data_IF_452548548054
#
_entry.id   IF_452548548054
#
_cell.length_a   1.000
_cell.length_b   1.000
_cell.length_c   1.000
_cell.angle_alpha   90.00
_cell.angle_beta   90.00
_cell.angle_gamma   90.00
#
_symmetry.space_group_name_H-M   'P 1'
#
loop_
_entity.id
_entity.type
_entity.pdbx_description
1 polymer ?
#
# COMPACT_ATOMS: atom_id res chain seq x y z
N UNK A 1 5.02 12.88 -14.52
CA UNK A 1 6.28 11.96 -14.70
C UNK A 1 7.47 13.04 -15.28
N UNK A 2 8.38 13.31 -14.22
CA UNK A 2 10.07 13.88 -15.04
C UNK A 2 10.60 12.82 -14.29
N UNK A 3 11.24 12.36 -15.27
CA UNK A 3 12.54 10.79 -15.32
C UNK A 3 13.20 11.56 -14.87
N UNK A 4 14.40 11.65 -14.22
CA UNK A 4 15.61 12.07 -13.38
C UNK A 4 16.70 11.59 -14.51
N UNK A 5 16.35 11.74 -15.19
CA UNK A 5 18.05 12.03 -16.86
C UNK A 5 18.81 12.89 -16.32
N UNK A 6 19.06 14.03 -15.35
CA UNK A 6 20.08 14.64 -15.05
C UNK A 6 20.70 14.00 -14.19
N UNK A 7 20.46 12.97 -13.03
CA UNK A 7 21.18 12.26 -12.39
C UNK A 7 22.67 11.16 -13.22
N UNK A 8 21.76 10.60 -14.40
CA UNK A 8 22.74 9.96 -15.07
C UNK A 8 23.89 10.23 -16.07
N UNK A 9 23.58 11.30 -16.68
CA UNK A 9 24.51 12.28 -17.39
C UNK A 9 25.91 12.70 -16.12
N UNK A 10 25.73 13.16 -14.78
CA UNK A 10 26.40 13.81 -13.85
C UNK A 10 27.38 12.46 -13.41
N UNK A 11 26.93 11.28 -13.42
CA UNK A 11 27.56 10.19 -13.52
C UNK A 11 28.45 10.03 -14.38
N UNK A 12 27.98 9.52 -15.73
CA UNK A 12 28.65 9.37 -17.16
C UNK A 12 29.93 10.54 -17.10
N UNK A 13 29.78 11.91 -16.51
CA UNK A 13 30.87 12.70 -16.83
C UNK A 13 32.13 12.48 -15.90
N UNK A 14 31.35 11.59 -14.95
CA UNK A 14 32.46 11.03 -13.33
C UNK A 14 33.16 9.80 -13.86
N UNK A 15 33.17 9.42 -15.08
CA UNK A 15 33.89 7.59 -15.12
C UNK A 15 33.26 6.74 -15.10
N UNK A 16 31.58 6.81 -14.59
CA UNK A 16 31.05 5.79 -14.43
C UNK A 16 29.95 5.45 -15.74
N UNK A 17 30.47 3.89 -16.17
CA UNK A 17 29.74 3.44 -17.31
C UNK A 17 27.96 2.73 -16.80
N UNK A 18 27.19 3.00 -17.66
CA UNK A 18 26.13 2.17 -17.51
C UNK A 18 26.41 0.81 -17.90
N UNK A 19 25.87 -0.18 -17.38
CA UNK A 19 25.44 -1.21 -17.32
C UNK A 19 24.65 -2.00 -18.11
N UNK A 20 23.04 -1.09 -18.33
CA UNK A 20 21.98 -1.25 -18.57
C UNK A 20 21.38 -0.04 -19.11
N UNK A 21 20.53 -0.28 -20.00
CA UNK A 21 19.29 0.32 -19.87
C UNK A 21 18.62 0.92 -19.28
N UNK A 22 18.20 2.14 -18.36
CA UNK A 22 17.07 2.55 -17.42
C UNK A 22 15.97 2.01 -17.59
N UNK A 23 15.53 1.46 -16.30
CA UNK A 23 14.44 0.05 -16.18
C UNK A 23 13.18 1.43 -15.22
N UNK A 24 12.50 2.16 -16.11
CA UNK A 24 11.12 2.93 -15.60
C UNK A 24 10.41 1.66 -15.04
N UNK A 25 10.07 1.81 -13.89
CA UNK A 25 9.16 1.20 -12.56
C UNK A 25 8.21 2.62 -12.61
N UNK A 26 6.80 1.89 -13.10
CA UNK A 26 5.37 2.79 -12.44
C UNK A 26 4.79 2.38 -11.86
N UNK A 27 4.12 2.40 -10.55
CA UNK A 27 3.92 1.83 -9.60
C UNK A 27 3.73 0.67 -9.62
N UNK A 28 4.66 -0.14 -10.05
CA UNK A 28 5.41 -1.39 -9.54
C UNK A 28 4.70 -2.55 -10.33
N UNK A 29 5.06 -1.63 -11.88
CA UNK A 29 4.75 -2.59 -12.91
C UNK A 29 5.54 -4.14 -13.11
N UNK A 30 4.74 -4.93 -12.75
CA UNK A 30 5.67 -6.37 -12.73
C UNK A 30 6.51 -6.93 -14.19
N UNK A 31 5.87 -6.40 -14.75
CA UNK A 31 6.71 -6.79 -16.53
C UNK A 31 7.96 -5.65 -16.58
N UNK A 32 8.36 -4.35 -15.66
CA UNK A 32 9.45 -3.26 -15.78
C UNK A 32 10.16 -4.13 -14.12
N UNK A 33 9.61 -4.88 -13.32
CA UNK A 33 10.45 -5.51 -11.99
C UNK A 33 11.21 -6.69 -12.79
N UNK A 34 10.20 -7.41 -13.68
CA UNK A 34 10.95 -8.89 -14.45
C UNK A 34 12.52 -8.35 -14.85
N UNK A 35 11.84 -7.55 -15.67
CA UNK A 35 13.13 -6.76 -17.17
C UNK A 35 14.42 -6.57 -16.15
N UNK A 36 14.03 -5.86 -14.76
CA UNK A 36 14.79 -5.15 -13.90
C UNK A 36 15.86 -6.50 -13.54
N UNK A 37 14.81 -7.18 -12.84
CA UNK A 37 15.78 -8.48 -12.21
C UNK A 37 16.08 -9.14 -13.29
N UNK A 38 15.88 -9.32 -14.72
CA UNK A 38 16.53 -10.12 -15.80
C UNK A 38 18.06 -9.61 -15.77
N UNK A 39 18.16 -8.40 -15.92
CA UNK A 39 19.44 -7.10 -16.41
C UNK A 39 20.31 -7.90 -15.08
N UNK A 40 19.75 -8.05 -13.93
CA UNK A 40 20.72 -7.60 -12.87
C UNK A 40 21.18 -9.56 -12.27
N UNK A 41 20.77 -10.37 -13.11
CA UNK A 41 20.78 -11.53 -12.69
C UNK A 41 22.34 -12.01 -14.08
N UNK A 42 21.92 -11.14 -15.63
CA UNK A 42 23.09 -11.32 -16.19
C UNK A 42 24.42 -10.60 -15.44
N UNK A 43 24.23 -10.02 -15.07
CA UNK A 43 25.75 -9.25 -14.28
C UNK A 43 25.80 -10.14 -13.00
N UNK A 44 25.47 -10.34 -12.28
CA UNK A 44 25.54 -11.25 -11.39
C UNK A 44 25.61 -12.69 -11.70
N UNK A 45 26.30 -13.15 -12.68
CA UNK A 45 26.78 -14.09 -13.27
C UNK A 45 25.57 -15.57 -13.40
N UNK A 46 24.41 -14.96 -13.30
CA UNK A 46 22.94 -15.92 -13.73
C UNK A 46 22.73 -16.45 -11.95
N UNK A 47 23.11 -16.02 -10.71
CA UNK A 47 22.35 -16.20 -9.64
C UNK A 47 20.58 -16.39 -10.09
N UNK A 48 19.65 -17.12 -9.77
CA UNK A 48 18.55 -17.45 -10.17
C UNK A 48 17.88 -15.84 -9.41
N UNK A 49 17.26 -15.33 -9.55
CA UNK A 49 16.67 -14.22 -9.23
C UNK A 49 15.46 -14.77 -8.65
N UNK A 50 14.94 -14.92 -7.68
CA UNK A 50 13.42 -14.88 -7.24
C UNK A 50 12.51 -14.59 -8.15
N UNK A 51 12.03 -15.03 -8.79
CA UNK A 51 10.81 -13.97 -9.89
C UNK A 51 9.58 -13.05 -8.89
N UNK A 52 9.72 -11.62 -8.84
CA UNK A 52 8.88 -11.04 -7.93
C UNK A 52 7.64 -11.19 -7.86
N UNK A 53 7.20 -11.65 -6.35
CA UNK A 53 5.89 -11.97 -6.73
C UNK A 53 4.82 -11.05 -5.93
N UNK A 54 3.35 -10.79 -6.23
CA UNK A 54 3.42 -10.05 -5.30
C UNK A 54 2.63 -9.95 -3.93
N UNK A 55 2.91 -8.98 -3.31
CA UNK A 55 3.08 -9.41 -1.70
C UNK A 55 1.60 -10.18 -1.02
N UNK A 56 1.94 -10.76 -0.45
CA UNK A 56 0.33 -11.38 0.36
C UNK A 56 0.28 -11.14 1.78
N UNK A 57 -0.72 -10.05 1.80
CA UNK A 57 -1.03 -9.53 3.06
C UNK A 57 -2.29 -10.29 3.99
N UNK A 58 -1.60 -10.56 5.22
CA UNK A 58 -2.39 -11.38 6.03
C UNK A 58 -2.82 -10.40 7.33
N UNK A 59 -4.09 -11.28 8.07
CA UNK A 59 -4.97 -10.24 8.68
C UNK A 59 -4.23 -9.92 10.57
N UNK A 60 -3.89 -9.21 10.23
CA UNK A 60 -3.34 -8.64 11.59
C UNK A 60 -4.27 -8.19 12.70
N UNK A 61 -4.23 -8.19 13.91
CA UNK A 61 -5.17 -7.63 14.88
C UNK A 61 -4.39 -6.33 15.79
N UNK A 62 -5.28 -5.53 15.54
CA UNK A 62 -4.56 -4.48 16.88
C UNK A 62 -5.11 -4.29 18.08
N UNK A 63 -4.15 -4.99 18.70
CA UNK A 63 -4.39 -5.29 20.68
C UNK A 63 -4.43 -3.97 21.15
N UNK A 64 -3.26 -2.72 20.62
CA UNK A 64 -3.09 -1.84 21.64
C UNK A 64 -2.94 -0.62 20.48
N UNK A 65 -3.23 0.59 21.42
CA UNK A 65 -3.37 1.72 21.05
C UNK A 65 -3.17 2.78 21.86
N UNK A 66 -1.89 3.51 21.90
CA UNK A 66 -1.72 4.14 22.76
C UNK A 66 -0.86 5.84 22.36
N UNK A 67 -1.83 6.75 22.67
CA UNK A 67 -1.39 8.17 21.84
C UNK A 67 -0.34 8.51 23.24
N UNK A 68 1.30 8.82 22.49
CA UNK A 68 2.12 9.08 23.00
C UNK A 68 2.55 10.97 23.44
N UNK A 69 1.95 11.85 22.92
CA UNK A 69 1.97 12.85 22.58
C UNK A 69 0.69 14.16 23.02
N UNK A 70 0.18 13.96 24.18
CA UNK A 70 -1.45 14.42 23.82
C UNK A 70 -1.14 16.02 24.42
N UNK A 71 -0.16 16.77 24.60
CA UNK A 71 -0.30 17.97 24.85
C UNK A 71 0.58 18.36 23.87
N UNK A 72 1.14 17.84 22.40
CA UNK A 72 2.37 18.40 21.67
C UNK A 72 0.83 19.41 20.74
N UNK A 73 1.70 20.50 20.20
CA UNK A 73 1.33 20.85 18.81
C UNK A 73 1.06 20.36 17.77
N UNK A 74 2.10 19.19 17.74
CA UNK A 74 2.20 18.68 16.37
C UNK A 74 0.92 17.63 16.34
N UNK A 75 1.10 16.51 15.16
CA UNK A 75 0.40 15.93 15.09
C UNK A 75 0.37 14.66 15.93
N UNK A 76 -0.31 13.73 16.46
CA UNK A 76 -0.63 13.06 17.38
C UNK A 76 0.24 11.74 16.46
N UNK A 77 1.40 11.32 18.17
CA UNK A 77 1.75 10.28 17.82
C UNK A 77 1.44 8.72 18.57
N UNK A 78 1.26 8.09 18.07
CA UNK A 78 0.62 6.59 18.64
C UNK A 78 1.61 5.46 18.77
N UNK A 79 1.85 4.79 19.65
CA UNK A 79 2.21 3.74 19.45
C UNK A 79 1.48 2.30 19.74
N UNK A 80 0.98 1.37 18.18
CA UNK A 80 0.15 0.50 18.56
C UNK A 80 0.98 -1.12 18.53
N UNK A 81 0.22 -1.76 19.10
CA UNK A 81 0.79 -3.00 19.25
C UNK A 81 -0.04 -4.09 18.02
N UNK A 82 -0.28 -4.82 17.43
CA UNK A 82 -0.23 -5.72 16.59
C UNK A 82 -0.12 -7.29 17.04
N UNK A 83 -0.73 -8.22 16.83
CA UNK A 83 -1.03 -9.69 16.83
C UNK A 83 -0.82 -10.35 15.84
N UNK A 84 -0.21 -11.12 15.01
CA UNK A 84 0.15 -11.86 14.03
C UNK A 84 -0.98 -12.87 14.27
N UNK A 85 -1.60 -13.22 13.21
CA UNK A 85 -2.40 -14.71 13.43
C UNK A 85 -2.01 -15.91 13.31
N UNK A 86 -0.27 -15.96 12.94
CA UNK A 86 0.41 -16.91 12.83
C UNK A 86 1.93 -16.74 13.43
N UNK A 87 2.66 -17.66 13.97
CA UNK A 87 3.77 -17.62 14.31
C UNK A 87 4.69 -16.57 12.99
N UNK A 88 5.03 -15.71 13.30
CA UNK A 88 5.65 -14.41 12.56
C UNK A 88 7.15 -13.85 13.45
N UNK A 89 8.19 -13.74 12.48
CA UNK A 89 9.72 -13.17 12.79
C UNK A 89 10.23 -11.99 11.91
N UNK A 90 10.51 -11.05 12.80
CA UNK A 90 10.84 -9.84 12.97
C UNK A 90 12.36 -9.58 13.72
N UNK A 91 12.49 -8.38 13.19
CA UNK A 91 14.08 -8.07 14.07
C UNK A 91 13.68 -6.18 13.73
N UNK A 92 13.59 -5.21 14.92
CA UNK A 92 13.55 -4.19 15.43
C UNK A 92 13.92 -3.38 13.99
N UNK A 93 13.16 -2.74 13.45
CA UNK A 93 13.77 -1.54 12.41
C UNK A 93 13.66 -2.53 11.08
N UNK A 94 13.62 -3.88 11.09
CA UNK A 94 12.54 -4.30 9.60
C UNK A 94 11.31 -3.20 9.25
N UNK A 95 11.22 -2.84 7.85
CA UNK A 95 9.60 -3.35 7.43
C UNK A 95 8.48 -3.50 7.62
N UNK A 96 7.31 -3.00 7.75
CA UNK A 96 6.28 -4.02 7.41
C UNK A 96 5.07 -3.09 6.71
N UNK A 97 5.02 -3.56 5.50
CA UNK A 97 3.79 -3.29 4.72
C UNK A 97 2.10 -3.71 5.29
N UNK A 98 2.13 -2.38 5.41
CA UNK A 98 0.40 -2.27 5.61
C UNK A 98 -0.28 -1.91 4.52
N UNK A 99 -1.78 -2.51 4.22
CA UNK A 99 -2.45 -2.05 3.24
C UNK A 99 -4.19 -1.56 4.07
N UNK A 100 -3.99 -0.32 4.17
CA UNK A 100 -5.50 0.32 4.62
C UNK A 100 -6.90 -0.18 3.85
N UNK A 101 -7.77 -0.34 4.54
CA UNK A 101 -9.19 -0.66 4.17
C UNK A 101 -10.29 0.80 4.21
N UNK A 102 -10.80 1.01 3.62
CA UNK A 102 -12.08 1.87 3.62
C UNK A 102 -12.71 1.51 4.54
N UNK A 103 -13.49 2.25 5.59
CA UNK A 103 -14.63 1.89 6.50
C UNK A 103 -15.87 1.48 5.88
N UNK A 104 -16.54 0.24 6.71
CA UNK A 104 -17.62 -0.07 5.78
C UNK A 104 -18.93 0.74 5.62
N UNK A 105 -18.85 2.20 6.73
CA UNK A 105 -19.41 3.37 6.86
C UNK A 105 -19.53 3.81 5.22
N UNK A 106 -18.06 3.92 5.28
CA UNK A 106 -17.48 4.78 3.85
C UNK A 106 -18.05 4.54 2.49
N UNK A 107 -17.48 2.90 2.30
CA UNK A 107 -18.11 2.24 1.00
C UNK A 107 -19.74 2.06 1.29
N UNK A 108 -20.49 1.60 1.98
CA UNK A 108 -21.84 2.06 1.78
C UNK A 108 -22.06 3.54 1.61
N UNK A 109 -21.73 4.36 1.95
CA UNK A 109 -22.14 5.69 1.82
C UNK A 109 -22.11 6.16 0.62
N UNK A 110 -20.61 5.34 -0.06
CA UNK A 110 -20.51 6.00 -1.50
C UNK A 110 -21.12 4.91 -2.64
N UNK A 111 -21.85 3.73 -2.35
CA UNK A 111 -22.48 2.81 -3.27
C UNK A 111 -23.75 3.08 -2.91
N UNK A 112 -24.30 4.16 -2.06
CA UNK A 112 -25.64 4.47 -1.68
C UNK A 112 -25.62 5.62 -2.82
N UNK A 113 -24.79 6.16 -3.07
CA UNK A 113 -25.19 7.65 -3.57
C UNK A 113 -24.74 7.27 -5.60
N UNK A 114 -24.63 6.08 -5.53
CA UNK A 114 -24.85 5.66 -6.94
C UNK A 114 -25.93 4.92 -7.42
N UNK A 115 -26.30 4.09 -6.42
CA UNK A 115 -27.68 3.15 -6.41
C UNK A 115 -26.75 1.56 -6.80
N UNK A 116 -25.92 1.28 -6.62
CA UNK A 116 -25.51 0.10 -6.40
C UNK A 116 -25.88 -0.61 -4.94
N UNK A 117 -25.89 -2.32 -6.25
CA UNK A 117 -25.79 -3.05 -4.52
C UNK A 117 -24.63 -3.42 -4.12
N UNK A 118 -24.30 -3.48 -2.64
CA UNK A 118 -23.17 -3.71 -2.07
C UNK A 118 -22.89 -4.97 -2.04
N UNK A 119 -23.55 -6.11 -2.37
CA UNK A 119 -23.46 -7.28 -2.47
C UNK A 119 -23.39 -7.58 -4.03
N UNK A 120 -23.28 -7.21 -5.01
CA UNK A 120 -22.87 -7.52 -6.12
C UNK A 120 -21.77 -8.22 -6.18
N UNK A 121 -21.55 -9.39 -6.67
CA UNK A 121 -20.33 -9.78 -7.08
C UNK A 121 -19.56 -9.53 -8.40
N UNK A 122 -17.83 -9.33 -7.87
CA UNK A 122 -17.36 -8.83 -8.60
C UNK A 122 -15.92 -9.44 -8.83
N UNK A 123 -15.28 -9.87 -9.83
CA UNK A 123 -13.72 -10.59 -10.16
C UNK A 123 -12.83 -9.34 -9.43
N UNK A 124 -12.11 -9.66 -8.45
CA UNK A 124 -10.50 -8.82 -8.81
C UNK A 124 -9.61 -9.24 -8.73
N UNK A 125 -8.68 -9.16 -9.77
CA UNK A 125 -7.45 -9.86 -10.81
C UNK A 125 -6.27 -10.80 -9.59
N UNK A 126 -6.47 -10.29 -8.51
CA UNK A 126 -5.09 -11.10 -7.31
C UNK A 126 -5.35 -12.40 -7.05
N UNK A 127 -6.65 -13.03 -7.36
CA UNK A 127 -6.42 -14.50 -7.29
C UNK A 127 -7.51 -15.06 -7.95
N UNK A 128 -8.52 -14.64 -8.79
CA UNK A 128 -9.65 -15.24 -9.82
C UNK A 128 -10.74 -15.13 -8.36
N UNK A 129 -10.73 -14.72 -7.12
CA UNK A 129 -12.20 -14.82 -6.15
C UNK A 129 -12.83 -13.73 -6.37
N UNK A 130 -14.03 -14.40 -6.28
CA UNK A 130 -14.88 -13.37 -6.38
C UNK A 130 -15.63 -12.55 -5.27
N UNK A 131 -15.53 -11.48 -5.27
CA UNK A 131 -15.50 -10.87 -3.84
C UNK A 131 -16.75 -9.86 -3.75
N UNK A 132 -17.42 -9.32 -2.70
CA UNK A 132 -18.83 -8.75 -2.90
C UNK A 132 -18.10 -7.12 -3.23
N UNK A 133 -18.62 -6.47 -4.04
CA UNK A 133 -18.68 -4.73 -4.84
C UNK A 133 -18.15 -3.83 -2.77
N UNK A 134 -18.56 -3.99 -2.28
CA UNK A 134 -18.14 -3.38 -0.67
C UNK A 134 -16.87 -4.05 -0.51
N UNK A 135 -16.86 -5.50 -0.45
CA UNK A 135 -14.79 -5.99 -0.43
C UNK A 135 -14.21 -5.25 -1.30
N UNK A 136 -14.57 -5.33 -2.23
CA UNK A 136 -12.99 -4.97 -3.81
C UNK A 136 -12.90 -3.52 -3.29
N UNK A 137 -14.41 -2.55 -2.70
CA UNK A 137 -14.47 -0.86 -2.78
C UNK A 137 -13.33 -0.87 -1.59
N UNK A 138 -13.34 -1.66 -0.67
CA UNK A 138 -12.38 -1.44 0.44
C UNK A 138 -10.78 -1.01 0.16
N UNK A 139 -10.35 -1.63 -0.64
CA UNK A 139 -9.17 -1.60 -0.98
C UNK A 139 -9.12 -0.30 -2.38
N UNK A 140 -9.84 0.38 -2.71
CA UNK A 140 -9.78 1.47 -3.49
C UNK A 140 -10.01 3.00 -2.95
N UNK A 141 -9.58 4.04 -3.58
CA UNK A 141 -9.40 5.20 -3.37
C UNK A 141 -11.01 5.64 -4.14
N UNK A 142 -11.74 6.28 -3.45
CA UNK A 142 -13.29 6.59 -3.37
C UNK A 142 -13.29 8.19 -3.35
N UNK A 143 -13.42 8.56 -4.86
CA UNK A 143 -13.23 9.88 -4.92
C UNK A 143 -14.50 10.75 -4.57
N UNK A 144 -14.15 12.27 -4.52
CA UNK A 144 -15.47 12.54 -3.74
C UNK A 144 -16.33 12.96 -4.83
N UNK A 145 -15.79 13.64 -5.81
CA UNK A 145 -16.75 13.93 -7.24
C UNK A 145 -16.73 12.43 -7.81
N UNK A 146 -18.29 12.03 -8.10
CA UNK A 146 -18.89 10.85 -8.75
C UNK A 146 -19.22 11.01 -10.13
N UNK A 147 -19.35 11.77 -10.94
CA UNK A 147 -19.86 12.22 -11.43
C UNK A 147 -19.25 11.46 -12.78
N UNK A 148 -18.15 10.78 -13.23
CA UNK A 148 -17.92 10.14 -14.07
C UNK A 148 -18.09 8.75 -13.77
N UNK A 149 -18.84 8.45 -12.25
CA UNK A 149 -18.77 7.18 -12.03
C UNK A 149 -20.05 6.70 -12.29
N UNK A 150 -21.33 7.28 -12.27
CA UNK A 150 -22.71 7.16 -12.29
C UNK A 150 -22.88 6.31 -12.93
N UNK A 151 -23.86 5.27 -13.41
CA UNK A 151 -24.19 4.39 -14.35
C UNK A 151 -23.33 3.39 -14.57
N UNK A 152 -22.28 3.13 -14.11
CA UNK A 152 -21.35 2.26 -14.29
C UNK A 152 -22.11 0.61 -13.75
N UNK A 153 -21.94 -0.17 -14.03
CA UNK A 153 -22.11 -1.71 -13.25
C UNK A 153 -20.95 -1.67 -12.42
N UNK A 154 -21.43 -2.68 -11.89
CA UNK A 154 -20.29 -3.06 -10.35
C UNK A 154 -18.56 -3.15 -10.84
N UNK A 155 -18.63 -4.33 -12.01
CA UNK A 155 -17.19 -4.36 -12.10
C UNK A 155 -16.82 -3.30 -12.49
N UNK A 156 -17.30 -2.47 -13.89
CA UNK A 156 -16.73 -1.48 -14.53
C UNK A 156 -16.06 -0.12 -13.39
N UNK A 157 -17.35 -0.34 -12.13
CA UNK A 157 -16.71 0.61 -11.08
C UNK A 157 -15.33 0.17 -10.31
N UNK A 158 -15.20 -1.22 -10.28
CA UNK A 158 -13.92 -1.60 -9.48
C UNK A 158 -12.86 -1.06 -10.38
N UNK A 159 -12.92 -1.93 -12.13
CA UNK A 159 -11.91 -1.12 -12.92
C UNK A 159 -11.44 -0.13 -12.84
N UNK A 160 -13.13 1.20 -13.25
CA UNK A 160 -12.51 2.43 -12.91
C UNK A 160 -11.40 3.51 -11.57
N UNK A 161 -11.82 2.23 -11.07
CA UNK A 161 -10.92 2.69 -9.59
C UNK A 161 -9.49 2.42 -8.90
N UNK A 162 -8.53 3.51 -8.66
CA UNK A 162 -7.53 3.03 -8.52
C UNK A 162 -7.31 2.58 -6.96
N UNK A 163 -6.40 1.12 -6.43
CA UNK A 163 -6.10 0.59 -5.63
C UNK A 163 -5.65 1.71 -4.52
N UNK A 164 -5.91 1.24 -3.19
CA UNK A 164 -4.95 1.74 -2.53
C UNK A 164 -3.99 1.65 -1.86
N UNK A 165 -2.54 2.74 -2.16
CA UNK A 165 -1.17 2.47 -1.84
C UNK A 165 -1.50 1.76 -0.20
N UNK A 166 -0.13 0.60 -0.35
CA UNK A 166 -0.01 0.42 0.76
C UNK A 166 1.30 1.43 1.72
N UNK A 167 1.40 1.50 2.22
CA UNK A 167 2.38 2.07 3.23
C UNK A 167 3.51 1.39 4.23
N UNK A 168 4.63 1.18 4.01
CA UNK A 168 5.70 1.38 5.01
C UNK A 168 6.00 2.14 6.24
N UNK A 169 5.69 1.10 7.53
CA UNK A 169 6.68 1.23 8.80
C UNK A 169 7.72 0.61 9.10
N UNK A 170 9.13 1.26 10.02
CA UNK A 170 9.87 0.48 10.34
C UNK A 170 9.16 0.29 11.84
N UNK A 171 9.05 -1.47 11.96
CA UNK A 171 8.83 -2.16 13.24
C UNK A 171 9.75 -1.84 14.49
N UNK A 172 9.05 -1.52 15.86
CA UNK A 172 9.77 -1.05 16.74
C UNK A 172 10.23 -1.69 18.12
N UNK A 173 9.95 -3.22 17.74
CA UNK A 173 9.92 -4.09 18.59
C UNK A 173 10.67 -5.43 18.20
N UNK A 174 10.59 -6.41 19.00
CA UNK A 174 11.30 -7.49 18.25
C UNK A 174 10.30 -8.82 18.66
N UNK A 175 10.49 -10.04 18.08
CA UNK A 175 9.31 -10.86 18.56
C UNK A 175 9.22 -11.68 19.65
N UNK A 176 10.45 -11.62 20.17
CA UNK A 176 10.21 -11.95 21.55
C UNK A 176 9.40 -11.16 22.34
N UNK A 177 8.99 -9.87 22.10
CA UNK A 177 8.13 -9.57 22.56
C UNK A 177 6.66 -9.35 22.47
N UNK A 178 6.32 -10.61 21.92
CA UNK A 178 4.90 -11.04 21.63
C UNK A 178 3.92 -10.20 20.61
N UNK A 179 4.43 -8.88 20.70
CA UNK A 179 3.79 -7.96 19.62
C UNK A 179 4.16 -7.23 18.50
N UNK A 180 4.21 -6.94 17.60
CA UNK A 180 5.00 -6.18 16.78
C UNK A 180 4.56 -4.80 16.84
N UNK A 181 5.15 -4.00 17.08
CA UNK A 181 4.98 -2.55 17.57
C UNK A 181 5.08 -1.25 16.70
N UNK A 182 4.53 -0.36 16.10
CA UNK A 182 5.11 0.99 14.98
C UNK A 182 4.51 1.62 16.12
N UNK A 183 5.43 3.10 15.48
CA UNK A 183 5.55 3.86 16.26
C UNK A 183 4.79 4.80 14.91
N UNK A 184 3.38 5.27 14.73
CA UNK A 184 2.80 6.03 13.67
C UNK A 184 2.79 7.84 14.03
N UNK A 185 3.13 8.00 12.84
CA UNK A 185 2.74 9.54 13.61
C UNK A 185 1.56 10.06 12.29
N UNK A 186 0.25 10.89 12.95
CA UNK A 186 -1.12 11.11 11.94
C UNK A 186 -0.44 11.73 11.39
N UNK A 187 -0.69 11.43 10.19
CA UNK A 187 -0.77 12.28 9.09
C UNK A 187 -2.01 13.01 8.93
N UNK A 188 -2.45 14.62 8.61
CA UNK A 188 -3.37 15.78 8.54
C UNK A 188 -3.10 16.61 7.55
N UNK A 189 -4.04 16.19 6.20
CA UNK A 189 -3.97 16.73 5.12
C UNK A 189 -4.54 18.40 5.53
N UNK A 190 -3.65 19.28 4.64
CA UNK A 190 -4.50 21.13 5.20
C UNK A 190 -5.97 21.06 5.30
N UNK A 191 -6.84 20.61 4.50
CA UNK A 191 -7.87 20.51 4.65
C UNK A 191 -8.67 19.73 6.10
N UNK A 192 -7.77 19.66 7.00
CA UNK A 192 -8.13 18.88 8.16
C UNK A 192 -8.37 17.52 7.95
N UNK A 193 -8.25 16.47 7.02
CA UNK A 193 -8.68 15.03 6.96
C UNK A 193 -7.29 14.56 7.05
N UNK A 194 -7.71 13.13 7.71
CA UNK A 194 -7.09 12.53 8.44
C UNK A 194 -5.72 11.41 7.24
N UNK A 195 -4.69 11.38 7.02
CA UNK A 195 -4.17 10.09 6.32
C UNK A 195 -5.12 9.08 6.22
N UNK A 196 -5.03 8.38 5.34
CA UNK A 196 -6.09 7.32 5.20
C UNK A 196 -5.34 6.02 6.23
N UNK A 197 -4.12 6.16 6.15
CA UNK A 197 -3.19 4.78 6.98
C UNK A 197 -3.44 5.13 8.19
N UNK A 198 -2.81 6.05 8.44
CA UNK A 198 -2.08 7.06 9.81
C UNK A 198 -4.04 6.91 10.22
N UNK A 199 -4.94 7.72 9.52
CA UNK A 199 -5.88 7.58 10.62
C UNK A 199 -6.66 6.41 10.58
N UNK A 200 -6.80 5.31 9.76
CA UNK A 200 -6.88 4.28 10.32
C UNK A 200 -6.84 2.91 11.21
N UNK A 201 -5.19 3.49 11.50
CA UNK A 201 -4.67 2.66 12.35
C UNK A 201 -5.06 3.09 13.68
N UNK A 202 -5.51 4.90 13.97
CA UNK A 202 -6.14 5.35 14.92
C UNK A 202 -6.69 5.03 15.78
#
# INVERSE_FOLDING_TARGET
>A
MIANTRNSAALETRGSHRLFAPVEVDSGDPYALRYWQQQLSQITGGAPVVAWQTPRFDNWTLRRREWLNPNSQGCGVYLLGLSAPSASTWQAGDLVEILPRQSSTVVEQFLSGLGLDAASPVQVEVDGLSETLAQALASRQLPEHRGHLVGLHAQALVDALVPLAQREYSIASIASDGELELLVRQERHADGRLGLCSGWLR
#
